data_IF_242877788806
#
_entry.id   IF_242877788806
#
_cell.length_a   1.000
_cell.length_b   1.000
_cell.length_c   1.000
_cell.angle_alpha   90.00
_cell.angle_beta   90.00
_cell.angle_gamma   90.00
#
_symmetry.space_group_name_H-M   'P 1'
#
loop_
_entity.id
_entity.type
_entity.pdbx_description
1 polymer ?
#
# COMPACT_ATOMS: atom_id res chain seq x y z
N UNK A 1 -10.94 -26.30 20.41
CA UNK A 1 -9.65 -25.02 21.26
C UNK A 1 -8.59 -24.14 20.52
N UNK A 2 -8.81 -24.39 19.39
CA UNK A 2 -8.57 -23.54 18.48
C UNK A 2 -9.02 -22.77 17.80
N UNK A 3 -10.34 -23.13 17.30
CA UNK A 3 -11.45 -22.62 16.84
C UNK A 3 -12.50 -22.03 17.87
N UNK A 4 -12.16 -22.18 19.30
CA UNK A 4 -12.90 -21.77 20.23
C UNK A 4 -12.34 -20.56 20.94
N UNK A 5 -10.87 -20.41 20.50
CA UNK A 5 -9.83 -19.25 21.07
C UNK A 5 -10.29 -18.01 19.47
N UNK A 6 -10.29 -18.30 18.37
CA UNK A 6 -10.64 -17.61 17.23
C UNK A 6 -12.10 -17.11 17.10
N UNK A 7 -12.86 -18.06 18.02
CA UNK A 7 -13.98 -17.40 17.29
C UNK A 7 -14.60 -16.79 19.49
N UNK A 8 -13.48 -16.91 20.14
CA UNK A 8 -13.84 -16.09 21.28
C UNK A 8 -12.85 -14.88 20.63
N UNK A 9 -11.68 -14.58 20.22
CA UNK A 9 -11.32 -13.34 19.91
C UNK A 9 -11.41 -12.42 18.39
N UNK A 10 -12.45 -13.26 17.77
CA UNK A 10 -12.47 -12.54 16.33
C UNK A 10 -14.30 -12.80 16.05
N UNK A 11 -15.15 -13.51 16.70
CA UNK A 11 -16.29 -13.93 15.78
C UNK A 11 -16.21 -14.94 14.47
N UNK A 12 -15.40 -15.04 14.01
CA UNK A 12 -15.02 -15.87 12.86
C UNK A 12 -14.40 -16.98 12.33
N UNK A 13 -14.78 -17.97 13.52
CA UNK A 13 -14.69 -19.23 13.21
C UNK A 13 -15.21 -20.39 12.10
N UNK A 14 -16.61 -19.70 11.99
CA UNK A 14 -17.31 -20.43 10.61
C UNK A 14 -17.17 -19.33 9.85
N UNK A 15 -16.74 -19.63 8.27
CA UNK A 15 -16.95 -18.51 6.91
C UNK A 15 -18.48 -18.47 7.04
N UNK A 16 -18.44 -17.07 6.79
CA UNK A 16 -20.08 -17.09 6.22
C UNK A 16 -20.10 -16.76 4.87
N UNK A 17 -21.71 -17.36 4.24
CA UNK A 17 -21.76 -17.20 3.04
C UNK A 17 -22.04 -15.93 2.75
N UNK A 18 -21.27 -16.12 1.44
CA UNK A 18 -21.78 -14.65 0.54
C UNK A 18 -23.03 -14.76 -0.37
N UNK A 19 -23.73 -13.79 0.60
CA UNK A 19 -25.20 -13.44 0.06
C UNK A 19 -25.15 -11.85 -0.60
N UNK A 20 -26.13 -12.04 -1.91
CA UNK A 20 -25.95 -10.97 -2.53
C UNK A 20 -26.18 -9.40 -1.71
N UNK A 21 -26.97 -9.51 -0.86
CA UNK A 21 -27.05 -8.69 0.36
C UNK A 21 -25.45 -8.24 0.64
N UNK A 22 -24.76 -8.83 1.77
CA UNK A 22 -23.55 -8.82 1.90
C UNK A 22 -22.60 -8.28 0.96
N UNK A 23 -22.63 -8.67 -0.09
CA UNK A 23 -21.72 -8.67 -1.04
C UNK A 23 -21.94 -7.11 -1.65
N UNK A 24 -23.19 -6.59 -2.15
CA UNK A 24 -23.40 -5.04 -2.09
C UNK A 24 -22.53 -3.96 -1.05
N UNK A 25 -23.14 -4.72 0.72
CA UNK A 25 -22.74 -3.81 1.36
C UNK A 25 -21.79 -3.78 1.64
N UNK A 26 -20.49 -4.94 1.53
CA UNK A 26 -19.04 -4.80 1.29
C UNK A 26 -18.92 -4.15 0.21
N UNK A 27 -19.09 -3.87 -0.80
CA UNK A 27 -18.60 -3.56 -1.86
C UNK A 27 -18.55 -1.78 -1.75
N UNK A 28 -19.93 -1.46 -1.66
CA UNK A 28 -20.00 -0.10 -1.32
C UNK A 28 -20.01 0.64 0.01
N UNK A 29 -18.83 -0.19 0.39
CA UNK A 29 -18.19 0.17 1.83
C UNK A 29 -17.21 1.17 1.49
N UNK A 30 -17.44 2.38 2.60
CA UNK A 30 -16.31 3.68 1.90
C UNK A 30 -15.17 3.34 2.85
N UNK A 31 -14.84 2.36 3.66
CA UNK A 31 -13.54 1.84 4.08
C UNK A 31 -13.25 0.89 3.04
N UNK A 32 -13.89 -0.35 2.30
CA UNK A 32 -12.94 -0.92 1.32
C UNK A 32 -12.55 0.24 -0.16
N UNK A 33 -13.09 1.39 -0.30
CA UNK A 33 -12.66 1.84 -1.24
C UNK A 33 -11.65 2.84 -0.92
N UNK A 34 -11.78 3.38 0.81
CA UNK A 34 -10.47 3.68 1.02
C UNK A 34 -9.04 3.21 0.85
N UNK A 35 -9.08 2.07 1.23
CA UNK A 35 -7.94 0.85 1.09
C UNK A 35 -7.53 0.59 -0.34
N UNK A 36 -8.51 0.56 -1.14
CA UNK A 36 -8.39 0.67 -2.19
C UNK A 36 -7.86 1.41 -3.39
N UNK A 37 -8.00 2.69 -3.00
CA UNK A 37 -7.19 3.71 -3.37
C UNK A 37 -6.01 3.82 -2.88
N UNK A 38 -6.01 3.49 -1.43
CA UNK A 38 -4.22 3.45 -0.89
C UNK A 38 -3.17 2.36 -2.20
N UNK A 39 -4.05 1.68 -2.43
CA UNK A 39 -3.35 0.04 -3.06
C UNK A 39 -3.24 0.59 -4.23
N UNK A 40 -3.93 1.07 -5.29
CA UNK A 40 -3.89 1.59 -6.31
C UNK A 40 -2.91 2.64 -6.24
N UNK A 41 -2.46 3.46 -5.00
CA UNK A 41 -1.58 4.43 -4.94
C UNK A 41 -0.27 3.96 -4.86
N UNK A 42 -0.46 2.96 -4.29
CA UNK A 42 0.80 2.28 -4.03
C UNK A 42 1.54 1.36 -4.93
N UNK A 43 0.69 0.90 -5.78
CA UNK A 43 1.37 0.10 -7.49
C UNK A 43 1.56 0.99 -8.24
N UNK A 44 1.00 2.07 -8.49
CA UNK A 44 1.54 2.69 -9.36
C UNK A 44 3.10 3.54 -8.97
N UNK A 45 3.09 3.62 -7.69
CA UNK A 45 4.70 4.14 -7.60
C UNK A 45 5.46 3.01 -8.08
N UNK A 46 4.87 1.75 -7.38
CA UNK A 46 5.91 0.31 -7.83
C UNK A 46 5.66 0.50 -9.31
N UNK A 47 5.29 0.66 -10.20
CA UNK A 47 5.19 0.34 -11.93
C UNK A 47 5.84 1.56 -12.51
N UNK A 48 6.12 2.82 -11.42
CA UNK A 48 7.01 3.76 -11.93
C UNK A 48 8.57 3.34 -12.43
N UNK A 49 8.66 2.28 -11.31
CA UNK A 49 10.14 1.98 -11.12
C UNK A 49 10.66 1.15 -12.43
N UNK A 50 9.95 0.74 -13.07
CA UNK A 50 9.79 0.26 -14.19
C UNK A 50 10.24 0.79 -15.72
N UNK A 51 9.72 2.06 -15.14
CA UNK A 51 9.65 3.24 -16.48
C UNK A 51 11.36 3.40 -16.66
N UNK A 52 11.48 4.06 -15.14
CA UNK A 52 12.50 4.64 -14.64
C UNK A 52 14.33 4.01 -14.82
N UNK A 53 14.12 2.44 -14.50
CA UNK A 53 15.02 1.81 -14.54
C UNK A 53 15.99 1.67 -15.42
N UNK A 54 15.62 1.59 -16.53
CA UNK A 54 16.17 1.10 -17.37
C UNK A 54 16.75 2.70 -17.97
N UNK A 55 15.85 3.78 -18.54
CA UNK A 55 16.30 4.81 -18.84
C UNK A 55 17.48 5.52 -18.05
N UNK A 56 17.29 5.43 -16.73
CA UNK A 56 18.51 5.62 -15.95
C UNK A 56 19.87 5.05 -16.23
N UNK A 57 19.89 3.73 -15.81
CA UNK A 57 20.61 2.99 -16.12
C UNK A 57 21.94 2.86 -17.47
N UNK A 58 20.56 3.46 -18.57
CA UNK A 58 21.33 3.77 -19.78
C UNK A 58 22.04 5.02 -19.86
N UNK A 59 21.71 6.15 -19.40
CA UNK A 59 22.36 7.56 -18.64
C UNK A 59 23.52 6.83 -18.08
N UNK A 60 24.04 5.86 -17.49
CA UNK A 60 25.51 5.78 -16.96
C UNK A 60 26.13 5.16 -18.04
N UNK A 61 25.87 4.50 -18.80
CA UNK A 61 26.86 4.36 -20.00
C UNK A 61 26.94 2.71 -19.92
N UNK A 62 26.10 2.11 -19.34
CA UNK A 62 26.17 0.48 -19.04
C UNK A 62 25.74 -0.08 -20.56
N UNK A 63 26.00 -1.04 -20.82
CA UNK A 63 25.35 -2.19 -21.61
C UNK A 63 23.72 -2.65 -21.65
N UNK A 64 23.36 -3.18 -22.48
CA UNK A 64 22.17 -3.92 -22.54
C UNK A 64 21.94 -4.57 -21.60
N UNK A 65 22.85 -5.59 -21.55
CA UNK A 65 22.79 -6.99 -20.59
C UNK A 65 23.22 -6.59 -19.65
N UNK A 66 23.99 -5.41 -18.93
CA UNK A 66 25.01 -4.70 -17.67
C UNK A 66 23.34 -4.23 -16.86
N UNK A 67 22.85 -3.25 -17.82
CA UNK A 67 21.51 -2.73 -17.38
C UNK A 67 20.35 -3.55 -16.78
N UNK A 68 19.99 -4.57 -17.44
CA UNK A 68 18.75 -5.56 -17.36
C UNK A 68 19.98 -6.36 -15.28
N UNK A 69 21.04 -6.68 -15.56
CA UNK A 69 21.40 -7.35 -14.38
C UNK A 69 21.30 -5.96 -12.88
N UNK A 70 21.44 -4.99 -13.38
CA UNK A 70 21.36 -3.58 -12.21
C UNK A 70 19.98 -3.48 -12.00
N UNK A 71 19.34 -3.50 -12.55
CA UNK A 71 17.77 -3.56 -12.33
C UNK A 71 17.66 -4.32 -11.27
N UNK A 72 17.79 -5.51 -10.85
CA UNK A 72 17.88 -6.62 -9.92
C UNK A 72 18.03 -6.05 -8.75
N UNK A 73 19.16 -5.54 -8.86
CA UNK A 73 19.85 -5.20 -7.38
C UNK A 73 18.67 -4.04 -6.29
N UNK A 74 17.92 -3.03 -6.90
CA UNK A 74 16.91 -2.71 -6.39
C UNK A 74 15.89 -3.36 -5.47
N UNK A 75 15.71 -4.49 -5.92
CA UNK A 75 14.60 -5.68 -6.15
C UNK A 75 15.10 -6.32 -4.95
N UNK A 76 16.24 -6.63 -4.67
CA UNK A 76 16.89 -7.32 -3.93
C UNK A 76 16.98 -6.40 -2.44
N UNK A 77 17.37 -5.03 -2.54
CA UNK A 77 16.97 -3.92 -1.66
C UNK A 77 15.73 -4.05 -0.84
N UNK A 78 14.67 -4.25 -1.68
CA UNK A 78 13.16 -3.73 -1.58
C UNK A 78 12.91 -5.03 -1.16
N UNK A 79 12.83 -6.54 -0.97
CA UNK A 79 12.76 -7.52 -0.57
C UNK A 79 13.09 -7.60 1.03
N UNK A 80 14.68 -6.92 1.25
CA UNK A 80 14.60 -6.85 2.35
C UNK A 80 13.90 -5.33 3.41
N UNK A 81 13.93 -4.89 2.82
CA UNK A 81 13.16 -3.65 3.53
C UNK A 81 11.94 -3.60 3.48
N UNK A 82 11.21 -4.86 2.50
CA UNK A 82 9.44 -5.16 3.06
C UNK A 82 9.93 -6.10 4.54
N UNK A 83 11.00 -7.23 4.36
CA UNK A 83 10.87 -8.04 6.18
C UNK A 83 11.47 -7.16 7.21
N UNK A 84 12.03 -6.67 6.35
CA UNK A 84 12.37 -5.49 8.02
C UNK A 84 11.36 -4.96 8.68
N UNK A 85 10.35 -3.92 7.57
CA UNK A 85 9.27 -3.57 7.83
C UNK A 85 8.15 -4.30 8.44
N UNK A 86 7.79 -5.65 7.63
CA UNK A 86 7.14 -6.77 8.32
C UNK A 86 7.21 -6.99 9.71
N UNK A 87 8.39 -7.03 9.95
CA UNK A 87 8.11 -7.49 11.14
C UNK A 87 8.66 -6.42 11.83
N UNK A 88 8.85 -5.40 12.01
CA UNK A 88 9.24 -3.94 13.00
C UNK A 88 7.52 -3.65 12.96
N UNK A 89 6.34 -3.71 11.92
CA UNK A 89 4.86 -3.78 11.73
C UNK A 89 4.28 -4.81 13.24
N UNK A 90 4.95 -6.20 13.10
CA UNK A 90 4.27 -7.01 13.72
C UNK A 90 5.42 -6.89 14.78
N UNK A 91 5.92 -6.29 15.42
CA UNK A 91 6.64 -6.40 16.73
C UNK A 91 6.00 -5.22 17.95
N UNK A 92 5.23 -3.96 16.63
CA UNK A 92 4.88 -3.06 17.57
C UNK A 92 3.44 -3.04 17.61
N UNK A 93 2.86 -3.94 16.80
CA UNK A 93 1.27 -3.80 16.85
C UNK A 93 1.00 -2.59 16.24
N UNK A 94 1.51 -2.07 15.43
CA UNK A 94 1.12 -0.42 15.09
C UNK A 94 1.30 -0.16 13.06
N UNK A 95 0.28 -0.72 12.93
CA UNK A 95 0.22 -0.55 11.38
C UNK A 95 0.56 0.23 10.78
N UNK A 96 -0.42 1.18 10.95
CA UNK A 96 -0.05 2.92 10.22
C UNK A 96 1.28 3.61 10.25
N UNK A 97 1.77 4.25 11.49
CA UNK A 97 2.77 4.43 11.29
C UNK A 97 4.24 3.89 10.79
N UNK A 98 4.35 2.93 10.26
CA UNK A 98 5.40 2.46 9.66
C UNK A 98 4.90 1.99 8.08
N UNK A 99 3.85 2.03 7.35
CA UNK A 99 3.20 2.42 6.03
C UNK A 99 3.02 3.96 6.12
N UNK A 100 2.94 4.82 6.85
CA UNK A 100 3.48 6.13 6.42
C UNK A 100 5.04 6.37 6.35
N UNK A 101 5.94 5.85 7.47
CA UNK A 101 7.31 5.90 7.06
C UNK A 101 7.60 4.94 5.78
N UNK A 102 7.55 4.25 4.95
CA UNK A 102 7.37 3.57 3.90
C UNK A 102 7.29 4.18 2.86
N UNK A 103 5.89 5.07 3.21
CA UNK A 103 5.36 5.71 2.25
C UNK A 103 6.17 7.16 2.01
N UNK A 104 6.66 7.54 2.85
CA UNK A 104 7.68 9.13 2.85
C UNK A 104 9.09 8.18 2.18
N UNK A 105 9.57 7.50 2.66
CA UNK A 105 10.73 6.40 1.94
C UNK A 105 10.77 6.43 0.49
N UNK A 106 9.16 6.37 -0.28
CA UNK A 106 9.19 6.04 -1.66
C UNK A 106 8.98 7.89 -2.05
N UNK A 107 8.54 8.40 -1.40
CA UNK A 107 8.15 10.01 -1.52
C UNK A 107 9.05 10.60 -1.98
N UNK A 108 10.37 10.18 -0.97
CA UNK A 108 12.31 10.50 -1.06
C UNK A 108 12.58 10.50 -2.23
N UNK A 109 12.49 9.09 -2.70
CA UNK A 109 12.96 8.55 -3.83
C UNK A 109 12.21 8.47 -5.29
N UNK A 110 10.98 8.85 -5.04
CA UNK A 110 10.98 9.40 -6.47
C UNK A 110 11.45 10.65 -6.72
N UNK A 111 11.26 11.91 -6.16
CA UNK A 111 11.70 13.11 -5.88
C UNK A 111 13.32 13.26 -6.53
N UNK A 112 14.05 12.16 -6.01
CA UNK A 112 15.65 11.87 -6.21
C UNK A 112 15.38 11.64 -7.46
N UNK A 113 14.53 10.62 -8.41
CA UNK A 113 14.73 9.97 -9.54
C UNK A 113 14.82 11.14 -10.38
N UNK A 114 13.63 12.40 -10.18
CA UNK A 114 12.61 13.46 -10.90
C UNK A 114 13.84 14.40 -10.92
N UNK A 115 14.36 14.87 -9.88
CA UNK A 115 15.15 16.01 -9.87
C UNK A 115 16.44 15.92 -9.74
N UNK A 116 17.20 15.24 -9.52
CA UNK A 116 18.51 15.03 -9.15
C UNK A 116 19.03 14.82 -10.41
N UNK A 117 20.28 15.88 -10.54
CA UNK A 117 21.40 16.04 -12.20
C UNK A 117 22.34 14.86 -12.25
N UNK A 118 22.77 13.98 -10.93
CA UNK A 118 23.61 13.59 -11.22
C UNK A 118 22.83 11.65 -11.29
N UNK A 119 23.33 11.05 -12.57
CA UNK A 119 22.48 9.70 -13.04
C UNK A 119 23.10 8.93 -11.42
N UNK A 120 24.32 8.67 -10.32
CA UNK A 120 24.34 7.30 -9.69
C UNK A 120 23.06 8.06 -8.48
N UNK A 121 22.92 9.26 -8.40
CA UNK A 121 21.55 9.79 -7.32
C UNK A 121 20.19 9.33 -7.49
N UNK A 122 20.30 9.52 -8.54
CA UNK A 122 19.09 9.13 -9.96
C UNK A 122 18.45 7.45 -9.61
N UNK A 123 20.36 7.07 -9.64
CA UNK A 123 19.77 5.38 -9.17
C UNK A 123 19.83 5.21 -7.96
N UNK A 124 20.11 5.79 -7.17
CA UNK A 124 19.71 5.68 -5.44
C UNK A 124 18.52 6.20 -5.28
N UNK A 125 17.69 6.99 -6.01
CA UNK A 125 16.32 7.52 -5.95
C UNK A 125 15.06 5.75 -6.45
N UNK A 126 15.67 5.31 -7.24
CA UNK A 126 15.07 4.26 -7.49
C UNK A 126 15.01 3.00 -6.55
N UNK A 127 16.24 3.19 -6.04
CA UNK A 127 16.31 1.69 -4.46
C UNK A 127 15.23 2.17 -3.34
N UNK A 128 15.58 3.60 -3.13
CA UNK A 128 14.40 4.19 -2.21
C UNK A 128 13.02 4.28 -2.64
N UNK A 129 12.83 4.81 -3.77
CA UNK A 129 11.33 4.04 -4.66
C UNK A 129 10.69 2.89 -4.88
N UNK A 130 11.71 1.45 -4.46
CA UNK A 130 11.42 0.10 -4.54
C UNK A 130 11.30 -0.10 -3.39
N UNK A 131 12.31 0.59 -1.85
CA UNK A 131 12.23 -0.09 -0.65
C UNK A 131 11.16 0.15 -0.43
N UNK A 132 10.14 1.27 -0.42
CA UNK A 132 9.34 1.75 0.24
C UNK A 132 8.05 1.34 -0.40
N UNK A 133 7.89 1.42 -1.80
CA UNK A 133 6.44 1.28 -2.86
C UNK A 133 6.35 0.08 -2.57
N UNK A 134 7.19 -1.34 -2.52
CA UNK A 134 7.35 -2.82 -2.59
C UNK A 134 5.85 -3.24 -1.17
N UNK A 135 6.79 -2.63 0.05
CA UNK A 135 6.77 -2.80 1.29
C UNK A 135 4.80 -2.17 1.69
N UNK A 136 4.96 -1.63 1.22
CA UNK A 136 3.64 -1.08 1.11
C UNK A 136 2.48 -1.84 0.78
N UNK A 137 2.38 -2.37 -0.37
CA UNK A 137 1.77 -3.39 -1.07
C UNK A 137 1.16 -4.47 0.06
N UNK A 138 2.26 -5.04 0.64
CA UNK A 138 1.56 -6.09 1.69
C UNK A 138 1.09 -5.24 2.78
N UNK A 139 2.14 -4.28 3.24
CA UNK A 139 1.36 -3.34 4.72
C UNK A 139 -0.01 -3.24 4.25
N UNK A 140 -0.43 -2.66 3.22
CA UNK A 140 -2.21 -2.16 2.93
C UNK A 140 -2.92 -3.11 3.17
N UNK A 141 -2.59 -4.40 2.56
CA UNK A 141 -3.23 -5.81 2.44
C UNK A 141 -3.50 -6.51 4.43
N UNK A 142 -2.34 -6.22 4.83
CA UNK A 142 -2.60 -6.73 6.33
C UNK A 142 -3.43 -5.49 7.00
N UNK A 143 -3.17 -3.95 7.03
CA UNK A 143 -3.50 -3.64 8.00
C UNK A 143 -5.23 -3.53 7.39
N UNK A 144 -5.76 -3.62 6.01
CA UNK A 144 -7.31 -3.65 6.30
C UNK A 144 -7.68 -5.01 6.49
N UNK A 145 -6.96 -6.84 6.79
CA UNK A 145 -7.12 -7.99 6.96
C UNK A 145 -7.61 -8.00 7.88
N UNK A 146 -6.35 -6.79 9.12
CA UNK A 146 -6.86 -6.56 10.81
C UNK A 146 -7.74 -5.79 11.23
N UNK A 147 -8.53 -4.76 10.65
CA UNK A 147 -9.32 -4.60 10.33
C UNK A 147 -10.57 -4.55 10.01
N UNK A 148 -11.55 -5.79 9.52
CA UNK A 148 -12.28 -6.52 9.36
C UNK A 148 -12.42 -8.04 9.86
N UNK A 149 -13.21 -8.17 10.58
CA UNK A 149 -13.72 -9.41 11.11
C UNK A 149 -14.14 -10.57 9.67
N UNK A 150 -15.71 -9.67 9.62
CA UNK A 150 -16.61 -10.80 8.77
C UNK A 150 -15.55 -11.45 7.35
N UNK A 151 -15.85 -12.47 6.95
CA UNK A 151 -15.05 -13.83 6.29
C UNK A 151 -15.42 -12.76 4.79
N UNK A 152 -17.16 -13.07 4.65
CA UNK A 152 -17.23 -12.73 3.50
C UNK A 152 -17.50 -10.99 3.22
N UNK A 153 -16.90 -10.01 3.89
CA UNK A 153 -16.67 -8.64 3.66
C UNK A 153 -14.86 -8.75 3.49
N UNK A 154 -14.30 -9.54 4.18
CA UNK A 154 -12.98 -9.73 4.11
C UNK A 154 -12.30 -10.25 2.54
N UNK A 155 -13.48 -11.00 2.18
CA UNK A 155 -13.30 -11.37 0.98
C UNK A 155 -13.41 -10.53 -0.30
N UNK A 156 -14.75 -10.09 -0.34
CA UNK A 156 -15.19 -8.99 -1.27
C UNK A 156 -14.14 -7.90 -1.59
N UNK A 157 -13.55 -7.53 0.13
CA UNK A 157 -12.84 -6.28 -0.18
C UNK A 157 -11.77 -6.15 -0.94
N UNK A 158 -11.02 -8.07 -0.07
CA UNK A 158 -9.34 -7.75 -0.76
C UNK A 158 -9.82 -7.71 -2.49
N UNK A 159 -10.72 -8.53 -3.28
CA UNK A 159 -11.10 -8.54 -4.65
C UNK A 159 -10.94 -7.19 -4.91
N UNK A 160 -11.81 -6.14 -4.58
CA UNK A 160 -12.07 -4.69 -4.62
C UNK A 160 -10.24 -3.90 -4.89
N UNK A 161 -9.63 -4.33 -3.58
CA UNK A 161 -8.23 -3.91 -3.35
C UNK A 161 -7.38 -4.40 -4.76
N UNK A 162 -7.39 -5.64 -4.54
CA UNK A 162 -6.33 -6.09 -5.75
C UNK A 162 -6.48 -6.15 -6.81
N UNK A 163 -7.94 -5.43 -7.59
CA UNK A 163 -8.57 -4.87 -8.84
C UNK A 163 -8.23 -3.45 -8.69
N UNK A 164 -8.22 -2.45 -8.10
CA UNK A 164 -7.84 -1.55 -7.78
C UNK A 164 -6.35 -1.08 -8.20
N UNK A 165 -5.75 -2.23 -7.64
CA UNK A 165 -4.08 -2.31 -7.89
C UNK A 165 -4.06 -2.48 -8.77
N UNK A 166 -4.41 -3.50 -10.01
CA UNK A 166 -4.60 -3.24 -11.74
C UNK A 166 -4.54 -2.14 -12.61
N UNK A 167 -5.89 -1.60 -12.10
CA UNK A 167 -6.07 -0.01 -12.25
C UNK A 167 -4.97 0.61 -11.85
N UNK A 168 -4.13 0.98 -11.28
CA UNK A 168 -3.08 1.84 -10.87
C UNK A 168 -1.89 1.37 -11.51
N UNK A 169 -1.98 0.44 -11.73
CA UNK A 169 -0.96 -0.08 -13.22
C UNK A 169 -1.36 0.54 -14.48
N UNK A 170 -2.32 0.19 -14.79
CA UNK A 170 -2.99 1.31 -15.87
C UNK A 170 -2.56 2.79 -15.72
N UNK A 171 -3.40 3.28 -14.76
CA UNK A 171 -2.97 4.28 -14.62
C UNK A 171 -1.72 5.03 -15.00
N UNK A 172 -0.64 4.19 -14.22
CA UNK A 172 0.74 4.51 -14.18
C UNK A 172 1.32 4.61 -15.99
N UNK A 173 1.03 3.37 -16.56
CA UNK A 173 1.15 3.50 -17.91
C UNK A 173 0.68 4.87 -18.72
N UNK A 174 -0.15 5.08 -18.80
CA UNK A 174 -1.19 6.48 -19.11
C UNK A 174 -0.20 7.64 -19.07
N UNK A 175 -0.18 7.84 -17.81
CA UNK A 175 0.42 9.41 -16.84
C UNK A 175 2.27 9.36 -17.84
N UNK A 176 2.65 8.00 -18.01
CA UNK A 176 4.16 8.08 -18.64
C UNK A 176 4.55 8.08 -19.72
N UNK A 177 3.93 9.33 -20.33
CA UNK A 177 4.14 9.32 -21.52
C UNK A 177 4.91 9.14 -22.36
N UNK A 178 5.51 9.11 -23.64
CA UNK A 178 6.39 9.13 -24.36
C UNK A 178 6.86 10.43 -24.68
N UNK A 179 6.11 11.46 -24.61
CA UNK A 179 6.15 12.85 -25.22
C UNK A 179 6.97 13.44 -23.87
N UNK A 180 6.78 12.77 -22.66
CA UNK A 180 7.08 13.44 -21.72
C UNK A 180 8.77 12.75 -21.57
N UNK A 181 9.36 12.43 -22.20
CA UNK A 181 10.89 11.55 -22.19
C UNK A 181 11.78 12.64 -22.58
N UNK A 182 13.12 12.88 -21.41
CA UNK A 182 13.43 11.72 -21.05
C UNK A 182 13.05 11.79 -19.16
N UNK A 183 12.36 13.33 -19.00
CA UNK A 183 12.23 13.25 -17.56
C UNK A 183 10.72 12.77 -17.10
N UNK A 184 10.34 12.79 -17.61
CA UNK A 184 8.48 12.44 -17.24
C UNK A 184 8.11 13.45 -15.79
N UNK A 185 8.69 14.44 -15.98
CA UNK A 185 7.61 15.04 -15.21
C UNK A 185 6.03 15.43 -14.56
N UNK A 186 5.33 15.13 -15.70
CA UNK A 186 3.83 15.17 -15.01
C UNK A 186 3.76 13.52 -14.61
N UNK A 187 4.30 12.88 -15.09
CA UNK A 187 4.01 11.16 -14.15
C UNK A 187 4.80 10.82 -12.51
N UNK A 188 5.66 12.21 -12.85
CA UNK A 188 6.75 11.91 -11.48
C UNK A 188 6.22 12.72 -10.51
N UNK A 189 4.86 14.25 -10.78
CA UNK A 189 3.86 14.84 -10.30
C UNK A 189 2.77 13.89 -10.07
N UNK A 190 2.05 13.09 -10.77
CA UNK A 190 0.93 12.30 -10.61
C UNK A 190 1.46 11.33 -9.38
N UNK A 191 2.78 10.68 -9.44
CA UNK A 191 3.52 10.09 -8.55
C UNK A 191 3.67 10.11 -7.12
N UNK A 192 3.81 11.64 -6.61
CA UNK A 192 3.51 12.27 -5.66
C UNK A 192 2.72 12.09 -5.10
N UNK A 193 1.16 12.90 -6.29
CA UNK A 193 -0.29 13.04 -5.89
C UNK A 193 -0.97 11.75 -5.17
N UNK A 194 -0.32 10.80 -5.81
CA UNK A 194 -0.62 9.36 -5.64
C UNK A 194 -0.33 8.84 -4.09
N UNK A 195 0.66 8.56 -3.47
CA UNK A 195 1.35 9.03 -2.40
C UNK A 195 1.58 10.27 -1.29
N UNK A 196 0.95 11.19 -1.59
CA UNK A 196 -0.37 12.26 -0.81
C UNK A 196 -1.20 12.02 -0.14
N UNK A 197 -2.17 11.18 -1.25
CA UNK A 197 -3.51 10.97 -1.23
C UNK A 197 -3.29 9.19 -0.55
N UNK A 198 -2.64 8.78 -0.59
CA UNK A 198 -2.49 7.41 0.13
C UNK A 198 -2.00 7.60 1.73
N UNK A 199 -0.97 8.70 1.78
CA UNK A 199 -0.77 9.47 3.59
C UNK A 199 -1.97 10.01 3.75
N UNK A 200 -2.71 10.73 3.31
CA UNK A 200 -3.79 11.51 3.76
C UNK A 200 -5.31 10.17 4.12
N UNK A 201 -5.08 9.38 2.98
CA UNK A 201 -6.47 8.66 4.24
C UNK A 201 -5.54 7.40 4.70
N UNK A 202 -4.67 7.15 5.21
CA UNK A 202 -4.34 6.62 6.20
C UNK A 202 -4.01 7.39 7.69
N UNK A 203 -3.73 8.66 7.35
CA UNK A 203 -3.91 9.51 8.33
C UNK A 203 -5.62 9.88 8.87
N UNK A 204 -6.48 9.53 7.50
CA UNK A 204 -8.05 9.77 7.88
C UNK A 204 -8.70 8.47 8.48
N UNK A 205 -8.30 7.30 7.76
CA UNK A 205 -8.52 6.07 8.73
C UNK A 205 -7.62 6.01 10.12
N UNK A 206 -6.45 6.15 10.41
CA UNK A 206 -5.89 6.29 11.54
C UNK A 206 -6.66 7.15 12.66
N UNK A 207 -7.12 8.19 12.32
CA UNK A 207 -7.97 8.82 12.96
C UNK A 207 -9.63 8.62 13.49
N UNK A 208 -9.86 7.88 12.17
CA UNK A 208 -11.68 7.54 12.75
C UNK A 208 -11.00 6.25 13.02
N UNK A 209 -10.75 5.24 12.88
CA UNK A 209 -10.10 4.51 13.75
C UNK A 209 -9.90 4.34 15.52
N UNK A 210 -9.01 5.40 15.37
CA UNK A 210 -8.71 6.04 16.76
C UNK A 210 -9.94 6.18 17.49
N UNK A 211 -10.46 7.61 17.27
CA UNK A 211 -11.80 7.73 17.48
C UNK A 211 -13.19 7.14 17.95
N UNK A 212 -13.01 5.72 16.54
CA UNK A 212 -14.47 4.58 17.05
C UNK A 212 -13.76 3.76 18.28
N UNK A 213 -12.48 3.58 18.45
CA UNK A 213 -11.92 2.83 19.46
C UNK A 213 -12.31 3.52 20.98
N UNK A 214 -11.92 4.69 20.81
CA UNK A 214 -12.12 5.87 22.19
C UNK A 214 -13.80 5.72 22.29
N UNK A 215 -14.55 5.90 21.77
CA UNK A 215 -15.64 5.87 21.40
C UNK A 215 -16.72 4.57 22.19
N UNK A 216 -15.94 3.35 21.81
CA UNK A 216 -16.07 2.13 22.22
C UNK A 216 -15.77 1.93 23.84
N UNK A 217 -14.80 2.52 24.24
CA UNK A 217 -14.19 2.48 25.30
C UNK A 217 -14.70 2.92 26.23
N UNK A 218 -15.54 4.50 25.87
CA UNK A 218 -16.27 5.04 26.25
C UNK A 218 -17.65 4.66 26.50
N UNK A 219 -18.04 3.53 25.95
CA UNK A 219 -19.37 2.89 25.95
C UNK A 219 -20.64 3.79 25.17
N UNK A 220 -20.25 4.60 24.57
CA UNK A 220 -20.81 5.55 23.77
C UNK A 220 -20.83 5.22 22.55
N UNK A 221 -21.01 3.88 21.85
CA UNK A 221 -20.86 3.46 20.69
C UNK A 221 -21.30 1.77 21.13
N UNK A 222 -21.88 0.92 20.17
CA UNK A 222 -22.29 -0.42 20.27
C UNK A 222 -20.51 -0.90 19.41
N UNK A 223 -20.82 -2.51 19.50
CA UNK A 223 -19.84 -2.91 19.14
C UNK A 223 -19.07 -2.48 17.55
N UNK A 224 -18.12 -2.63 17.57
CA UNK A 224 -17.15 -2.17 16.10
C UNK A 224 -17.74 -3.37 15.32
N UNK A 225 -17.53 -3.40 13.60
CA UNK A 225 -17.81 -4.72 13.14
C UNK A 225 -18.85 -5.87 13.47
N UNK A 226 -20.02 -5.07 14.43
CA UNK A 226 -21.07 -6.33 14.68
C UNK A 226 -20.27 -7.52 15.24
N UNK A 227 -19.18 -6.68 16.09
CA UNK A 227 -17.89 -8.18 17.13
C UNK A 227 -18.05 -7.42 18.38
N UNK A 228 -18.30 -7.89 19.71
CA UNK A 228 -18.13 -7.39 20.45
C UNK A 228 -16.55 -8.13 20.90
N UNK A 229 -15.81 -6.66 21.72
CA UNK A 229 -14.83 -6.86 21.96
C UNK A 229 -13.55 -6.34 20.79
N UNK A 230 -14.32 -6.23 19.65
CA UNK A 230 -12.92 -5.66 18.58
C UNK A 230 -12.87 -4.32 18.59
N UNK A 231 -11.25 -4.02 18.26
CA UNK A 231 -10.50 -2.79 18.35
C UNK A 231 -9.71 -2.64 17.07
N UNK A 232 -10.23 -1.60 16.52
CA UNK A 232 -9.38 -1.30 14.85
C UNK A 232 -7.84 -1.04 15.42
N UNK A 233 -6.88 -1.72 14.76
CA UNK A 233 -5.48 -1.87 14.73
C UNK A 233 -5.18 -0.38 14.31
N UNK A 234 -4.01 0.51 14.94
CA UNK A 234 -3.86 1.66 13.82
C UNK A 234 -2.62 1.03 13.23
#
# INVERSE_FOLDING_TARGET
MVLDRIEADRADAMPDEITKEKFIKSFFDPLTWSFAIMFLSSTMATYTIGFFSTIIIYTLGYTEAMALVLTAFPYVAAAVSCFFFAWLSDKTQKRAPWLAVQNCITLTGIMLVGYAKQPGVRYFGIFLTNMGGSGCIPGILAYHSNNITQHSKRAVSTAVIVACGGIGGIFSTTVYRQKDYPRYIPGIWATVACQLTMMTLLAINSYVFARRNRLYREGKRGPLEDTPGFYYTI
#
